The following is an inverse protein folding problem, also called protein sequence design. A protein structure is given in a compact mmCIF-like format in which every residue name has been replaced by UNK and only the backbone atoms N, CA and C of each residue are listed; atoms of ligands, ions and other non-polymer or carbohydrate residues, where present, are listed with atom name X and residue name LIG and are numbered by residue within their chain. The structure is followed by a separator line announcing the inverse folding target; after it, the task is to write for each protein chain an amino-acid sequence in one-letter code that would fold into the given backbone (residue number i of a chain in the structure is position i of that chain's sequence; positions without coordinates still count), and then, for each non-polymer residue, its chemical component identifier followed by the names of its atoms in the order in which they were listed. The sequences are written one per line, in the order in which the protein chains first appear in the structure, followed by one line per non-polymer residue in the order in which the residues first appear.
data_IF_459435997511
#
_entry.id   IF_459435997511
#
_cell.length_a   1.000
_cell.length_b   1.000
_cell.length_c   1.000
_cell.angle_alpha   90.00
_cell.angle_beta   90.00
_cell.angle_gamma   90.00
#
_symmetry.space_group_name_H-M   'P 1'
#
loop_
_entity.id
_entity.type
_entity.pdbx_description
1 polymer ?
#
# COMPACT_ATOMS: atom_id res chain seq x y z
N UNK A 1 -8.96 12.89 25.17
CA UNK A 1 -8.76 12.23 24.87
C UNK A 1 -8.04 12.09 23.07
N UNK A 2 -6.81 12.48 23.05
CA UNK A 2 -6.06 12.16 21.66
C UNK A 2 -6.14 11.69 20.83
N UNK A 3 -7.09 11.49 19.60
CA UNK A 3 -7.67 10.32 18.97
C UNK A 3 -5.83 10.64 18.07
N UNK A 4 -5.35 11.59 17.34
CA UNK A 4 -4.43 11.12 16.87
C UNK A 4 -2.73 10.20 17.42
N UNK A 5 -2.72 10.38 18.80
CA UNK A 5 -1.95 9.67 19.43
C UNK A 5 -2.18 8.45 19.78
N UNK A 6 -3.48 8.04 20.02
CA UNK A 6 -4.26 6.93 20.15
C UNK A 6 -3.81 5.89 18.60
N UNK A 7 -3.99 6.38 17.24
CA UNK A 7 -3.61 5.69 16.01
C UNK A 7 -2.19 5.60 15.93
N UNK A 8 -1.34 6.52 16.75
CA UNK A 8 0.02 6.57 16.09
C UNK A 8 0.53 5.50 16.95
N UNK A 9 -0.22 4.94 18.26
CA UNK A 9 0.22 4.26 19.22
C UNK A 9 0.08 2.92 18.67
N UNK A 10 -1.29 2.98 18.01
CA UNK A 10 -1.68 1.39 17.98
C UNK A 10 -1.19 0.93 16.89
N UNK A 11 -0.65 1.93 15.21
CA UNK A 11 0.37 1.52 14.18
C UNK A 11 1.55 1.03 15.03
N UNK A 12 2.21 1.98 16.02
CA UNK A 12 3.62 1.61 16.41
C UNK A 12 3.67 0.01 17.41
N UNK A 13 2.63 -0.17 17.79
CA UNK A 13 2.05 -1.33 18.53
C UNK A 13 1.68 -2.72 17.49
N UNK A 14 1.33 -2.15 16.36
CA UNK A 14 0.71 -3.37 15.38
C UNK A 14 1.62 -4.37 15.31
N UNK A 15 1.88 -5.76 15.37
CA UNK A 15 2.60 -7.16 15.01
C UNK A 15 1.77 -7.60 14.32
N UNK A 16 2.09 -8.63 13.30
CA UNK A 16 1.07 -9.08 12.51
C UNK A 16 1.44 -10.54 13.71
N UNK A 17 0.36 -11.20 13.50
CA UNK A 17 0.45 -12.69 14.60
C UNK A 17 1.43 -14.03 13.25
N UNK A 18 1.39 -13.53 11.98
CA UNK A 18 1.42 -14.64 11.17
C UNK A 18 1.85 -13.62 9.53
N UNK A 19 2.22 -14.74 8.95
CA UNK A 19 2.27 -14.10 7.43
C UNK A 19 0.92 -14.30 6.51
N UNK A 20 0.69 -13.56 5.24
CA UNK A 20 -0.55 -13.67 5.18
C UNK A 20 -0.52 -14.49 3.85
N UNK A 21 -1.40 -15.77 3.46
CA UNK A 21 -0.92 -16.66 2.60
C UNK A 21 -2.27 -16.12 1.48
N UNK A 22 -2.18 -14.81 0.62
CA UNK A 22 -2.53 -14.48 -0.34
C UNK A 22 -1.99 -13.37 -1.30
N UNK A 23 -2.47 -13.36 -3.00
CA UNK A 23 -1.82 -12.36 -3.35
C UNK A 23 -1.97 -11.07 -3.17
N UNK A 24 -0.95 -10.44 -2.90
CA UNK A 24 -1.41 -8.75 -3.02
C UNK A 24 -0.56 -8.44 -3.86
N UNK A 25 -1.55 -7.46 -4.34
CA UNK A 25 -1.71 -6.22 -5.24
C UNK A 25 -0.99 -4.80 -4.27
N UNK A 26 0.34 -4.22 -4.83
CA UNK A 26 0.88 -3.61 -4.07
C UNK A 26 0.92 -2.22 -5.41
N UNK A 27 0.43 -1.43 -5.05
CA UNK A 27 0.49 0.06 -5.48
C UNK A 27 0.63 1.25 -5.19
N UNK A 28 2.41 1.41 -5.80
CA UNK A 28 3.09 2.59 -5.36
C UNK A 28 2.69 4.09 -6.05
N UNK A 29 2.79 4.90 -5.47
CA UNK A 29 2.78 6.39 -6.15
C UNK A 29 4.14 6.67 -6.70
N UNK A 30 4.67 7.34 -7.70
CA UNK A 30 6.24 7.37 -8.19
C UNK A 30 6.50 8.54 -7.78
N UNK A 31 6.29 9.12 -7.38
CA UNK A 31 6.62 10.59 -6.19
C UNK A 31 6.81 10.21 -4.72
N UNK A 32 6.48 9.14 -4.29
CA UNK A 32 6.65 8.98 -3.10
C UNK A 32 8.06 9.34 -2.59
N UNK A 33 8.33 9.62 -1.38
CA UNK A 33 9.26 9.35 -1.21
C UNK A 33 10.01 8.65 -0.36
N UNK A 34 9.25 7.69 -0.08
CA UNK A 34 9.28 6.51 1.28
C UNK A 34 8.96 5.10 0.22
N UNK A 35 9.96 4.30 -0.36
CA UNK A 35 9.14 3.06 -1.16
C UNK A 35 9.86 2.41 0.44
N UNK A 36 9.11 0.80 0.53
CA UNK A 36 8.59 0.51 1.27
C UNK A 36 8.38 -1.08 0.92
N UNK A 37 7.99 -1.00 -0.64
CA UNK A 37 8.17 -2.78 -1.10
C UNK A 37 8.93 -3.75 -0.34
N UNK A 38 9.77 -3.71 -0.62
CA UNK A 38 10.58 -5.10 0.35
C UNK A 38 10.29 -5.58 1.54
N UNK A 39 10.19 -4.33 2.41
CA UNK A 39 9.61 -4.57 3.89
C UNK A 39 8.37 -5.81 3.73
N UNK A 40 7.35 -5.30 2.99
CA UNK A 40 6.41 -5.65 3.02
C UNK A 40 6.32 -7.74 2.85
N UNK A 41 7.55 -7.88 1.73
CA UNK A 41 8.07 -9.56 1.77
C UNK A 41 8.01 -10.83 3.26
N UNK A 42 8.67 -9.39 4.14
CA UNK A 42 8.32 -9.90 5.38
C UNK A 42 7.34 -10.48 6.21
N UNK A 43 6.36 -9.95 5.30
CA UNK A 43 4.93 -10.30 6.10
C UNK A 43 3.83 -11.04 5.45
N UNK A 44 4.41 -11.51 4.07
CA UNK A 44 3.66 -12.45 3.44
C UNK A 44 4.38 -13.80 2.88
N UNK A 45 3.84 -14.37 2.73
CA UNK A 45 4.59 -16.00 1.80
C UNK A 45 4.36 -16.21 0.46
N UNK A 46 3.34 -15.35 -0.49
CA UNK A 46 3.71 -14.93 -1.22
C UNK A 46 4.48 -14.01 -1.89
N UNK A 47 4.85 -13.79 -3.62
CA UNK A 47 5.73 -12.63 -4.08
C UNK A 47 4.32 -11.69 -4.08
N UNK A 48 5.04 -10.25 -3.71
CA UNK A 48 4.24 -8.93 -3.94
C UNK A 48 4.27 -8.63 -5.63
N UNK A 49 2.85 -8.57 -5.75
CA UNK A 49 2.39 -8.05 -7.41
C UNK A 49 2.63 -6.59 -7.67
N UNK A 50 3.46 -6.27 -8.21
CA UNK A 50 4.10 -4.02 -7.71
C UNK A 50 3.47 -3.67 -8.94
N UNK A 51 2.78 -2.65 -8.77
CA UNK A 51 2.88 -1.61 -9.94
C UNK A 51 2.99 0.12 -9.85
N UNK A 52 3.12 0.69 -10.38
CA UNK A 52 3.60 2.08 -10.09
C UNK A 52 2.08 2.86 -10.76
N UNK A 53 2.14 3.61 -9.99
CA UNK A 53 1.31 4.73 -10.23
C UNK A 53 1.47 6.27 -10.32
N UNK A 54 1.27 7.15 -11.08
CA UNK A 54 1.23 8.46 -11.33
C UNK A 54 0.72 9.61 -10.06
N UNK A 55 1.22 10.45 -9.34
CA UNK A 55 1.31 10.84 -8.18
C UNK A 55 2.33 10.76 -7.24
N UNK A 56 1.94 11.29 -5.58
CA UNK A 56 2.49 10.94 -4.77
C UNK A 56 1.55 10.11 -3.56
N UNK A 57 1.92 9.35 -2.15
CA UNK A 57 1.52 8.98 -1.28
C UNK A 57 0.10 9.95 -1.80
N UNK A 58 -0.37 11.15 -1.75
CA UNK A 58 -1.62 11.31 -1.04
C UNK A 58 -1.85 12.19 -2.80
N UNK A 59 -1.56 12.40 -3.49
CA UNK A 59 -2.18 13.00 -4.85
C UNK A 59 -2.41 11.48 -5.72
N UNK A 60 -2.14 10.42 -5.44
CA UNK A 60 -2.41 9.05 -6.18
C UNK A 60 -3.91 8.44 -6.46
N UNK A 61 -4.74 9.27 -5.19
CA UNK A 61 -6.03 8.83 -5.19
C UNK A 61 -6.79 10.41 -5.64
N UNK A 62 -6.16 11.60 -6.03
CA UNK A 62 -6.61 12.97 -7.11
C UNK A 62 -6.99 12.21 -8.73
N UNK A 63 -7.67 13.01 -8.77
CA UNK A 63 -8.79 12.80 -9.92
C UNK A 63 -7.78 12.79 -11.12
N UNK A 64 -6.72 13.34 -11.60
CA UNK A 64 -5.91 13.66 -12.61
C UNK A 64 -5.37 12.08 -12.62
N UNK A 65 -5.05 11.18 -11.27
CA UNK A 65 -3.87 10.11 -11.27
C UNK A 65 -4.96 9.04 -10.94
N UNK A 66 -6.41 9.14 -10.03
CA UNK A 66 -7.09 8.12 -9.69
C UNK A 66 -7.73 7.15 -10.86
N UNK A 67 -7.32 7.54 -12.05
CA UNK A 67 -8.11 6.83 -13.42
C UNK A 67 -7.29 5.68 -14.10
N UNK A 68 -5.96 6.27 -13.51
CA UNK A 68 -4.99 5.14 -13.79
C UNK A 68 -4.41 4.06 -12.58
N UNK A 69 -4.89 4.33 -11.62
CA UNK A 69 -5.22 3.65 -10.48
C UNK A 69 -6.22 2.11 -10.34
N UNK A 70 -7.39 3.20 -11.32
CA UNK A 70 -8.43 2.51 -10.99
C UNK A 70 -8.26 1.19 -12.32
N UNK A 71 -7.69 1.64 -13.57
CA UNK A 71 -7.36 1.19 -14.39
C UNK A 71 -6.29 -0.46 -13.95
N UNK A 72 -5.52 -0.12 -13.02
CA UNK A 72 -4.41 -0.91 -12.33
C UNK A 72 -5.14 -1.87 -11.99
N UNK A 73 -5.90 -1.81 -11.22
CA UNK A 73 -6.93 -2.71 -10.10
C UNK A 73 -7.86 -3.18 -10.69
N UNK A 74 -8.34 -2.76 -12.16
CA UNK A 74 -9.39 -3.73 -12.69
C UNK A 74 -8.57 -4.54 -13.48
N UNK A 75 -7.23 -4.52 -14.22
CA UNK A 75 -6.79 -5.32 -14.37
C UNK A 75 -6.15 -6.47 -13.65
N UNK A 76 -6.07 -6.35 -12.44
CA UNK A 76 -6.02 -7.57 -11.16
C UNK A 76 -6.69 -8.33 -10.79
N UNK A 77 -8.33 -7.89 -10.96
CA UNK A 77 -9.62 -8.74 -10.78
C UNK A 77 -10.13 -9.22 -11.70
N UNK A 78 -10.08 -8.94 -12.93
CA UNK A 78 -9.98 -10.42 -14.12
C UNK A 78 -9.30 -11.38 -14.06
#
# INVERSE_FOLDING_TARGET
MNVIRIYAAARAKYIPSGKVNTRIHFFEAKKSRISNKENWKMYCNEDIDYDEVNGTHFSIFDPENVQELAKKIGNKLE
#
